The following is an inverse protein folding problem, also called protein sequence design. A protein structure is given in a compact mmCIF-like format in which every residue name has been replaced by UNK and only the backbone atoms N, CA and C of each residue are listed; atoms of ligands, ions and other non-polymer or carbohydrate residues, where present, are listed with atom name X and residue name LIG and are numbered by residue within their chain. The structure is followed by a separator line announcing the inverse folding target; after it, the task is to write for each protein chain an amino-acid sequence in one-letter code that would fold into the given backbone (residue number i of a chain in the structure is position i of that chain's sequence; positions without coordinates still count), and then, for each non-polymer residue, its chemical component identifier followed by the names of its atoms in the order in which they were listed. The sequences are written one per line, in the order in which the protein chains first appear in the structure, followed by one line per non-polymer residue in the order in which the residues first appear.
data_IF_028955076942
#
_entry.id   IF_028955076942
#
_cell.length_a   1.000
_cell.length_b   1.000
_cell.length_c   1.000
_cell.angle_alpha   90.00
_cell.angle_beta   90.00
_cell.angle_gamma   90.00
#
_symmetry.space_group_name_H-M   'P 1'
#
loop_
_entity.id
_entity.type
_entity.pdbx_description
1 polymer ?
#
# COMPACT_ATOMS: atom_id res chain seq x y z
N UNK A 1 -35.38 5.97 14.40
CA UNK A 1 -34.75 4.88 13.71
C UNK A 1 -33.34 4.98 13.08
N UNK A 2 -32.85 4.83 14.09
CA UNK A 2 -31.00 4.98 13.84
C UNK A 2 -30.58 3.74 13.64
N UNK A 3 -29.97 3.49 12.38
CA UNK A 3 -29.51 2.28 12.25
C UNK A 3 -28.13 2.63 12.29
N UNK A 4 -27.31 1.22 13.79
CA UNK A 4 -26.41 1.40 14.15
C UNK A 4 -25.23 1.44 12.79
N UNK A 5 -24.25 2.54 13.02
CA UNK A 5 -22.75 2.27 12.25
C UNK A 5 -22.17 0.71 13.08
N UNK A 6 -22.61 0.15 12.87
CA UNK A 6 -21.42 -1.01 13.51
C UNK A 6 -19.97 -0.93 13.81
N UNK A 7 -19.78 -0.70 15.01
CA UNK A 7 -18.91 -0.15 15.55
C UNK A 7 -17.51 -1.73 14.94
N UNK A 8 -16.58 -1.38 14.40
CA UNK A 8 -15.62 -2.17 14.01
C UNK A 8 -15.36 -3.07 14.81
N UNK A 9 -14.90 -4.84 14.21
CA UNK A 9 -14.89 -5.75 15.22
C UNK A 9 -14.24 -5.58 16.27
N UNK A 10 -14.22 -5.41 16.98
CA UNK A 10 -13.27 -4.96 18.75
C UNK A 10 -11.90 -6.01 18.25
N UNK A 11 -11.51 -6.94 17.93
CA UNK A 11 -10.40 -8.08 17.60
C UNK A 11 -9.86 -7.29 16.54
N UNK A 12 -9.70 -6.87 15.06
CA UNK A 12 -9.92 -6.32 14.18
C UNK A 12 -8.63 -4.58 14.85
N UNK A 13 -9.47 -4.07 15.41
CA UNK A 13 -8.67 -3.04 16.52
C UNK A 13 -7.93 -3.43 17.10
N UNK A 14 -8.25 -4.49 17.84
CA UNK A 14 -7.02 -5.06 19.26
C UNK A 14 -5.80 -5.61 18.26
N UNK A 15 -5.96 -6.39 17.39
CA UNK A 15 -4.70 -6.87 16.70
C UNK A 15 -3.96 -6.09 15.61
N UNK A 16 -4.94 -4.89 15.01
CA UNK A 16 -3.81 -3.49 15.01
C UNK A 16 -3.06 -2.67 16.01
N UNK A 17 -3.41 -2.37 17.17
CA UNK A 17 -3.42 -2.20 18.17
C UNK A 17 -1.78 -2.98 18.99
N UNK A 18 -1.59 -4.51 19.08
CA UNK A 18 -0.58 -4.98 18.85
C UNK A 18 0.13 -5.23 17.88
N UNK A 19 -0.27 -5.17 16.09
CA UNK A 19 0.84 -4.86 15.83
C UNK A 19 1.97 -3.47 15.46
N UNK A 20 0.89 -2.30 16.03
CA UNK A 20 1.42 -0.80 16.43
C UNK A 20 2.60 -0.78 17.35
N UNK A 21 2.57 -1.60 18.56
CA UNK A 21 3.30 -2.21 19.69
C UNK A 21 4.36 -2.27 18.84
N UNK A 22 4.24 -3.88 17.86
CA UNK A 22 5.42 -4.26 17.51
C UNK A 22 6.25 -2.73 16.56
N UNK A 23 5.44 -2.34 15.94
CA UNK A 23 6.30 -1.39 15.03
C UNK A 23 7.02 -0.42 16.14
N UNK A 24 6.46 0.15 17.13
CA UNK A 24 7.06 1.18 17.84
C UNK A 24 9.01 0.84 18.51
N UNK A 25 9.17 -0.26 19.12
CA UNK A 25 10.22 -0.77 19.08
C UNK A 25 11.04 -1.71 18.10
N UNK A 26 10.41 -1.97 16.68
CA UNK A 26 11.03 -2.49 15.93
C UNK A 26 12.66 -2.37 15.29
N UNK A 27 14.11 -3.37 15.56
CA UNK A 27 15.20 -2.61 15.19
C UNK A 27 15.68 -3.29 13.62
N UNK A 28 14.62 -3.83 13.33
CA UNK A 28 15.22 -4.72 11.92
C UNK A 28 16.05 -3.85 10.50
N UNK A 29 16.26 -2.61 10.68
CA UNK A 29 16.65 -1.86 9.45
C UNK A 29 17.04 -0.39 10.14
N UNK A 30 18.37 0.36 9.63
CA UNK A 30 18.92 1.01 10.08
C UNK A 30 18.23 2.54 10.09
N UNK A 31 16.87 2.55 10.04
CA UNK A 31 16.15 3.88 9.97
C UNK A 31 15.98 3.75 11.23
N UNK A 32 15.75 2.72 12.10
CA UNK A 32 16.15 2.29 13.83
C UNK A 32 16.82 3.59 14.12
N UNK A 33 17.51 3.60 13.85
CA UNK A 33 18.78 4.19 14.46
C UNK A 33 18.71 6.01 14.60
N UNK A 34 17.77 6.62 13.70
CA UNK A 34 17.29 7.71 13.17
C UNK A 34 16.15 8.81 13.44
N UNK A 35 15.26 7.77 13.89
CA UNK A 35 13.82 8.12 14.00
C UNK A 35 13.64 8.96 15.18
N UNK A 36 12.97 9.88 15.03
CA UNK A 36 12.22 10.13 16.78
C UNK A 36 10.94 9.18 17.32
N UNK A 37 10.45 8.49 16.42
CA UNK A 37 9.17 8.00 16.45
C UNK A 37 8.55 7.04 15.55
N UNK A 38 8.52 5.80 15.79
CA UNK A 38 7.48 4.89 14.13
C UNK A 38 6.08 5.71 14.17
N UNK A 39 5.63 5.26 12.95
CA UNK A 39 4.23 5.72 12.32
C UNK A 39 3.84 4.80 11.82
N UNK A 40 3.20 3.86 12.26
CA UNK A 40 2.58 2.43 12.20
C UNK A 40 1.74 2.87 11.24
N UNK A 41 0.49 3.70 11.17
CA UNK A 41 -0.70 4.10 10.86
C UNK A 41 -1.33 4.75 11.74
N UNK A 42 -2.67 4.75 10.68
CA UNK A 42 -3.77 5.59 11.37
C UNK A 42 -5.45 4.90 10.84
N UNK A 43 -6.10 4.97 11.57
CA UNK A 43 -7.32 4.70 11.20
C UNK A 43 -8.34 3.68 10.76
N UNK A 44 -9.19 3.01 10.82
CA UNK A 44 -10.43 1.72 11.55
C UNK A 44 -9.46 0.87 11.00
N UNK A 45 -10.02 -0.39 11.77
CA UNK A 45 -9.67 -1.86 11.15
C UNK A 45 -10.84 -2.64 11.51
N UNK A 46 -11.91 -3.08 10.80
CA UNK A 46 -11.89 -2.89 9.43
C UNK A 46 -11.77 -1.62 8.48
N UNK A 47 -11.53 -1.54 7.51
CA UNK A 47 -11.66 -0.33 6.75
C UNK A 47 -11.63 -0.81 5.11
N UNK A 48 -12.64 -0.25 4.66
CA UNK A 48 -12.84 -0.42 3.26
C UNK A 48 -11.82 0.52 2.29
N UNK A 49 -11.39 1.22 2.69
CA UNK A 49 -10.49 2.00 1.93
C UNK A 49 -9.40 1.89 2.73
N UNK A 50 -7.88 1.68 2.09
CA UNK A 50 -6.48 1.87 2.37
C UNK A 50 -5.82 2.93 1.56
N UNK A 51 -5.44 3.85 2.40
CA UNK A 51 -4.42 4.65 1.29
C UNK A 51 -2.68 4.77 1.98
N UNK A 52 -2.06 4.27 1.20
CA UNK A 52 -0.49 3.56 1.35
C UNK A 52 0.39 4.97 0.34
N UNK A 53 1.31 5.55 1.31
CA UNK A 53 2.17 6.87 1.12
C UNK A 53 3.88 5.77 1.14
N UNK A 54 4.83 6.23 0.84
CA UNK A 54 6.00 6.37 0.90
C UNK A 54 7.14 5.80 2.35
N UNK A 55 6.79 6.94 2.98
CA UNK A 55 8.01 6.83 4.10
C UNK A 55 7.40 8.54 4.88
N UNK A 56 7.44 7.97 6.37
CA UNK A 56 7.11 9.52 7.07
C UNK A 56 8.12 10.77 7.18
N UNK A 57 7.55 12.14 7.18
CA UNK A 57 8.33 13.08 7.17
C UNK A 57 8.72 13.61 8.30
N UNK A 58 9.25 14.90 8.44
CA UNK A 58 9.76 15.41 9.49
C UNK A 58 8.77 15.89 10.52
N UNK A 59 7.26 15.98 9.94
CA UNK A 59 6.33 16.23 10.88
C UNK A 59 5.86 14.91 11.65
N UNK A 60 6.17 14.14 10.88
CA UNK A 60 5.17 12.48 10.94
C UNK A 60 5.92 11.65 11.89
N UNK A 61 7.12 11.97 11.56
CA UNK A 61 8.63 11.66 12.52
C UNK A 61 8.29 12.31 13.96
N UNK A 62 8.32 13.35 13.90
CA UNK A 62 7.97 14.19 15.45
C UNK A 62 6.46 13.84 15.97
N UNK A 63 5.53 13.63 15.43
CA UNK A 63 4.45 13.29 15.90
C UNK A 63 3.60 11.99 16.22
N UNK A 64 4.40 10.76 15.17
CA UNK A 64 4.25 9.38 15.50
C UNK A 64 2.71 9.44 14.80
N UNK A 65 2.43 9.69 13.46
CA UNK A 65 1.51 10.77 12.90
C UNK A 65 1.66 10.36 11.30
N UNK A 66 0.91 9.42 10.43
CA UNK A 66 1.30 9.88 8.81
C UNK A 66 0.43 10.97 8.57
N UNK A 67 1.09 11.77 7.18
CA UNK A 67 0.99 12.20 6.75
C UNK A 67 0.25 14.07 7.55
N UNK A 68 0.61 14.05 8.01
CA UNK A 68 0.51 15.61 9.54
C UNK A 68 1.29 16.82 8.83
N UNK A 69 1.96 16.85 7.51
CA UNK A 69 2.89 17.74 6.69
C UNK A 69 2.00 18.32 5.82
N UNK A 70 2.32 19.21 4.88
CA UNK A 70 1.48 19.98 3.63
C UNK A 70 0.71 18.71 2.68
N UNK A 71 1.35 17.63 2.22
CA UNK A 71 0.94 16.49 1.36
C UNK A 71 -0.39 15.94 2.21
N UNK A 72 -0.42 15.64 3.61
CA UNK A 72 -1.03 15.49 4.20
C UNK A 72 -3.05 16.03 4.39
N UNK A 73 -2.46 17.50 4.73
CA UNK A 73 -3.56 18.40 4.62
C UNK A 73 -4.46 18.42 3.10
N UNK A 74 -3.01 18.07 2.06
CA UNK A 74 -3.83 18.04 0.56
C UNK A 74 -4.59 16.53 0.62
N UNK A 75 -3.89 15.53 1.17
CA UNK A 75 -4.72 14.44 1.34
C UNK A 75 -6.14 14.74 1.80
N UNK A 76 -6.26 15.45 3.02
CA UNK A 76 -7.38 15.54 3.91
C UNK A 76 -8.37 16.48 3.07
N UNK A 77 -8.12 17.01 1.84
CA UNK A 77 -8.92 18.21 1.22
C UNK A 77 -9.62 17.20 0.18
N UNK A 78 -8.77 15.72 -0.29
CA UNK A 78 -9.13 15.37 -1.18
C UNK A 78 -10.19 14.02 -0.81
N UNK A 79 -9.65 13.29 0.61
CA UNK A 79 -10.65 12.63 1.01
C UNK A 79 -12.10 13.10 1.63
N UNK A 80 -12.34 14.61 1.65
CA UNK A 80 -13.50 15.30 2.35
C UNK A 80 -14.34 16.06 0.89
N UNK A 81 -13.80 15.79 -0.19
CA UNK A 81 -13.88 16.48 -1.23
C UNK A 81 -15.04 14.97 -2.30
N UNK A 82 -14.70 13.97 -2.02
CA UNK A 82 -14.96 12.67 -1.99
C UNK A 82 -16.32 11.92 -0.25
N UNK A 83 -16.61 13.15 0.06
CA UNK A 83 -17.74 12.51 1.63
C UNK A 83 -16.30 11.43 2.38
N UNK A 84 -15.49 10.86 2.49
CA UNK A 84 -14.51 10.59 3.35
C UNK A 84 -13.37 11.20 4.45
N UNK A 85 -13.00 10.56 5.01
CA UNK A 85 -12.40 11.26 6.22
C UNK A 85 -11.28 10.48 6.54
N UNK A 86 -10.61 10.92 7.66
CA UNK A 86 -9.24 10.20 8.32
C UNK A 86 -9.39 9.27 9.10
N UNK A 87 -10.93 9.32 9.35
CA UNK A 87 -11.61 7.96 10.66
C UNK A 87 -12.18 7.33 9.84
N UNK A 88 -12.65 7.06 8.51
CA UNK A 88 -13.11 6.68 7.87
C UNK A 88 -12.46 5.36 6.73
N UNK A 89 -11.22 6.04 6.60
CA UNK A 89 -9.80 5.16 6.07
C UNK A 89 -9.00 5.16 6.97
N UNK A 90 -7.93 4.24 6.17
CA UNK A 90 -6.84 3.59 6.89
C UNK A 90 -5.88 4.26 6.49
N UNK A 91 -4.88 4.89 6.74
CA UNK A 91 -3.42 5.27 6.18
C UNK A 91 -2.49 4.90 6.63
N UNK A 92 -1.53 4.41 5.72
CA UNK A 92 -0.10 3.69 6.42
C UNK A 92 1.15 4.22 5.04
N UNK A 93 1.89 4.04 5.54
CA UNK A 93 3.23 4.15 4.52
C UNK A 93 3.79 2.63 4.21
N UNK A 94 4.82 2.43 2.94
CA UNK A 94 5.63 1.39 2.82
C UNK A 94 6.56 1.19 4.17
N UNK A 95 7.43 1.94 4.60
CA UNK A 95 8.12 2.24 5.99
C UNK A 95 7.42 2.91 7.01
N UNK A 96 7.98 2.70 8.33
CA UNK A 96 6.93 3.39 9.08
C UNK A 96 8.37 4.05 10.13
N UNK A 97 9.55 4.19 9.16
CA UNK A 97 10.32 5.27 9.71
C UNK A 97 10.96 6.11 9.03
N UNK A 98 10.97 7.34 9.52
CA UNK A 98 11.70 8.81 8.58
C UNK A 98 13.53 8.15 7.84
N UNK A 99 13.20 8.05 6.44
CA UNK A 99 14.81 8.07 6.28
C UNK A 99 15.16 9.61 6.42
N UNK A 100 16.55 9.59 6.76
CA UNK A 100 17.37 10.56 7.17
C UNK A 100 17.90 11.80 6.14
N UNK A 101 17.51 13.00 6.39
CA UNK A 101 17.62 13.77 5.61
C UNK A 101 15.78 13.53 4.41
N UNK A 102 14.93 12.64 4.92
CA UNK A 102 13.36 12.71 3.82
C UNK A 102 13.96 12.02 2.55
N UNK A 103 14.65 11.60 2.35
CA UNK A 103 15.83 10.61 1.06
C UNK A 103 14.28 9.37 1.10
N UNK A 104 14.55 9.05 0.09
CA UNK A 104 13.84 7.51 -0.48
C UNK A 104 14.23 6.52 0.37
N UNK A 105 13.20 5.71 0.77
CA UNK A 105 14.20 4.57 1.54
C UNK A 105 14.52 3.42 0.45
N UNK A 106 15.60 2.53 1.21
CA UNK A 106 16.51 1.94 0.41
C UNK A 106 15.77 0.50 0.27
N UNK A 107 15.84 -0.18 -1.19
CA UNK A 107 15.19 -1.35 -0.96
C UNK A 107 15.40 -2.60 0.21
N UNK A 108 16.35 -2.40 1.05
CA UNK A 108 16.71 -2.90 2.30
C UNK A 108 15.64 -2.69 3.26
N UNK A 109 15.75 -1.74 3.18
CA UNK A 109 14.14 -0.51 4.58
C UNK A 109 13.22 -0.93 3.76
N UNK A 110 12.27 -1.27 2.86
CA UNK A 110 11.44 -1.67 2.23
C UNK A 110 10.91 -3.06 2.81
N UNK A 111 11.85 -3.93 2.28
CA UNK A 111 12.02 -5.60 2.33
C UNK A 111 11.72 -5.50 4.39
N UNK A 112 12.74 -5.07 4.97
CA UNK A 112 12.51 -5.47 6.36
C UNK A 112 11.47 -4.20 7.04
N UNK A 113 10.70 -3.82 6.62
CA UNK A 113 9.64 -3.16 6.61
C UNK A 113 7.91 -3.80 6.44
N UNK A 114 8.91 -4.66 4.69
CA UNK A 114 7.49 -5.19 4.65
C UNK A 114 6.29 -6.09 5.37
N UNK A 115 6.72 -7.10 6.50
CA UNK A 115 6.21 -7.92 6.98
C UNK A 115 5.02 -6.70 7.76
N UNK A 116 5.22 -5.78 7.97
CA UNK A 116 4.43 -5.13 8.88
C UNK A 116 3.18 -4.62 7.91
N UNK A 117 3.37 -4.22 6.97
CA UNK A 117 2.53 -3.47 6.18
C UNK A 117 1.48 -5.09 5.53
N UNK A 118 2.22 -6.14 5.10
CA UNK A 118 1.48 -7.63 4.90
C UNK A 118 0.35 -7.79 6.28
N UNK A 119 0.81 -7.30 7.54
CA UNK A 119 -0.12 -7.87 8.46
C UNK A 119 -1.06 -6.40 8.23
N UNK A 120 -0.99 -5.41 8.52
CA UNK A 120 -1.76 -4.41 8.31
C UNK A 120 -3.04 -4.46 7.05
N UNK A 121 -2.47 -4.75 6.09
CA UNK A 121 -3.24 -4.89 4.72
C UNK A 121 -4.31 -5.93 5.44
N UNK A 122 -4.00 -7.49 5.61
CA UNK A 122 -4.67 -8.61 6.25
C UNK A 122 -5.50 -8.27 7.35
N UNK A 123 -5.24 -7.08 8.46
CA UNK A 123 -5.70 -6.80 9.67
C UNK A 123 -7.00 -5.88 9.26
N UNK A 124 -6.64 -4.46 8.46
CA UNK A 124 -7.64 -3.88 7.74
C UNK A 124 -8.45 -4.06 6.76
N UNK A 125 -7.88 -5.27 6.02
CA UNK A 125 -9.20 -6.19 4.96
C UNK A 125 -10.00 -5.33 4.07
N UNK A 126 -9.09 -3.97 3.47
CA UNK A 126 -9.62 -2.99 2.63
C UNK A 126 -10.10 -3.78 1.21
N UNK A 127 -11.36 -3.24 0.90
CA UNK A 127 -12.03 -3.76 -0.46
C UNK A 127 -10.86 -2.73 -1.72
N UNK A 128 -10.92 -1.41 -1.33
CA UNK A 128 -9.66 -0.61 -1.95
C UNK A 128 -8.70 -0.08 -1.56
N UNK A 129 -7.38 -0.32 -2.01
CA UNK A 129 -6.22 0.00 -1.95
C UNK A 129 -5.91 1.59 -2.57
N UNK A 130 -5.42 2.34 -2.18
CA UNK A 130 -5.01 3.54 -3.05
C UNK A 130 -3.48 3.82 -2.99
N UNK A 131 -2.70 3.49 -3.59
CA UNK A 131 -1.36 3.45 -3.47
C UNK A 131 -0.83 5.34 -3.89
N UNK A 132 -0.38 5.95 -3.19
CA UNK A 132 0.49 7.06 -3.32
C UNK A 132 1.62 7.29 -3.49
N UNK A 133 1.84 7.58 -5.13
CA UNK A 133 3.35 7.48 -5.28
C UNK A 133 4.15 6.02 -5.81
N UNK A 134 5.24 6.04 -6.14
CA UNK A 134 5.93 5.03 -7.05
C UNK A 134 6.05 4.09 -5.83
N UNK A 135 6.34 4.34 -4.68
CA UNK A 135 7.14 3.17 -4.08
C UNK A 135 5.90 2.29 -2.95
N UNK A 136 4.53 3.03 -3.06
CA UNK A 136 3.74 1.74 -2.53
C UNK A 136 2.80 1.44 -3.87
N UNK A 137 2.73 2.14 -4.84
CA UNK A 137 2.53 1.62 -6.18
C UNK A 137 3.09 0.45 -6.69
N UNK A 138 4.70 0.00 -6.65
CA UNK A 138 5.31 -0.89 -7.05
C UNK A 138 5.48 -2.16 -6.54
N UNK A 139 4.16 -2.25 -5.10
CA UNK A 139 3.94 -3.63 -4.40
C UNK A 139 2.96 -4.30 -5.34
N UNK A 140 2.50 -4.10 -6.61
CA UNK A 140 0.99 -4.12 -7.10
C UNK A 140 1.67 -4.30 -8.75
N UNK A 141 2.56 -3.14 -9.05
CA UNK A 141 2.63 -2.57 -10.36
C UNK A 141 4.31 -2.70 -10.38
N UNK A 142 5.29 -3.67 -10.28
CA UNK A 142 6.81 -3.69 -10.27
C UNK A 142 6.69 -3.27 -11.83
N UNK A 143 8.08 -1.84 -12.05
CA UNK A 143 8.36 -1.93 -13.42
C UNK A 143 7.27 -0.85 -14.04
N UNK A 144 6.80 -0.77 -13.09
CA UNK A 144 5.51 0.27 -14.44
C UNK A 144 5.74 2.12 -14.10
N UNK A 145 5.61 2.62 -14.46
CA UNK A 145 5.28 4.44 -14.73
C UNK A 145 4.39 5.07 -13.83
N UNK A 146 4.20 5.72 -13.26
CA UNK A 146 3.25 6.40 -12.86
C UNK A 146 2.15 7.39 -13.27
N UNK A 147 3.42 8.12 -14.46
CA UNK A 147 2.44 8.80 -15.05
C UNK A 147 1.77 8.56 -16.17
N UNK A 148 2.17 6.79 -16.58
CA UNK A 148 1.31 6.10 -17.04
C UNK A 148 -0.20 5.26 -16.82
N UNK A 149 0.06 4.87 -15.39
CA UNK A 149 -0.88 4.24 -14.45
C UNK A 149 -1.69 4.90 -13.75
N UNK A 150 -1.02 5.72 -13.10
CA UNK A 150 -1.98 6.58 -12.41
C UNK A 150 -3.69 6.71 -12.82
N UNK A 151 -4.94 6.84 -11.94
CA UNK A 151 -5.89 6.41 -11.86
C UNK A 151 -6.84 5.25 -12.87
N UNK A 152 -5.44 4.34 -13.25
CA UNK A 152 -5.88 3.12 -13.88
C UNK A 152 -5.99 2.50 -12.86
N UNK A 153 -7.24 1.98 -12.41
CA UNK A 153 -7.25 0.53 -10.79
C UNK A 153 -7.25 -0.90 -11.49
N UNK A 154 -6.68 -1.70 -10.74
CA UNK A 154 -6.54 -3.02 -11.39
C UNK A 154 -6.69 -4.25 -10.14
N UNK A 155 -7.30 -5.11 -10.25
CA UNK A 155 -7.63 -6.42 -9.65
C UNK A 155 -6.45 -7.21 -8.53
N UNK A 156 -6.31 -7.17 -7.75
CA UNK A 156 -5.45 -8.66 -6.84
C UNK A 156 -5.94 -8.89 -6.29
N UNK A 157 -6.29 -10.42 -5.84
CA UNK A 157 -6.82 -11.17 -4.32
C UNK A 157 -7.54 -10.63 -3.85
N UNK A 158 -9.16 -10.41 -4.89
CA UNK A 158 -10.34 -9.91 -4.83
C UNK A 158 -10.27 -8.18 -4.06
N UNK A 159 -9.19 -7.58 -3.98
CA UNK A 159 -9.14 -6.58 -3.82
C UNK A 159 -9.20 -5.04 -5.51
N UNK A 160 -9.47 -4.13 -4.95
CA UNK A 160 -9.10 -2.98 -6.18
C UNK A 160 -7.48 -2.33 -5.40
N UNK A 161 -6.81 -1.78 -6.36
CA UNK A 161 -5.64 -1.17 -6.15
C UNK A 161 -5.91 -0.27 -7.28
N UNK A 162 -5.63 0.89 -6.84
CA UNK A 162 -5.88 2.24 -7.40
C UNK A 162 -4.41 3.24 -7.48
N UNK A 163 -3.53 3.10 -8.08
CA UNK A 163 -2.18 3.67 -8.37
C UNK A 163 -2.53 5.46 -8.28
N UNK A 164 -2.22 6.30 -7.66
CA UNK A 164 -1.99 7.83 -8.16
C UNK A 164 -1.02 8.08 -7.71
N UNK A 165 -0.68 9.48 -8.25
CA UNK A 165 0.37 10.74 -7.79
C UNK A 165 0.57 10.60 -6.48
N UNK A 166 1.24 10.79 -5.67
CA UNK A 166 1.60 10.96 -4.15
C UNK A 166 1.21 12.97 -4.18
N UNK A 167 0.58 12.76 -2.76
CA UNK A 167 -0.24 14.14 -3.11
C UNK A 167 0.83 15.20 -2.85
N UNK A 168 2.03 15.09 -2.55
CA UNK A 168 3.45 15.93 -2.16
C UNK A 168 3.65 16.32 -4.10
N UNK A 169 3.29 15.49 -4.73
CA UNK A 169 3.92 15.72 -6.42
C UNK A 169 3.06 17.26 -6.92
N UNK A 170 1.45 17.32 -6.38
CA UNK A 170 1.15 18.90 -6.03
C UNK A 170 1.51 20.03 -5.75
N UNK A 171 2.52 20.16 -4.47
CA UNK A 171 2.85 20.77 -3.84
C UNK A 171 4.65 21.21 -4.17
N UNK A 172 4.94 20.79 -5.49
CA UNK A 172 5.95 21.35 -6.69
C UNK A 172 5.19 21.77 -7.82
N UNK A 173 4.27 20.21 -8.35
CA UNK A 173 3.55 20.90 -9.80
C UNK A 173 2.61 21.11 -9.30
N UNK A 174 2.38 22.37 -9.78
CA UNK A 174 0.87 22.60 -9.36
C UNK A 174 -0.30 22.16 -10.82
N UNK A 175 0.24 21.72 -11.61
CA UNK A 175 -0.04 21.53 -13.01
C UNK A 175 -1.09 19.80 -12.67
N UNK A 176 -0.04 18.79 -11.51
CA UNK A 176 -0.90 18.03 -11.16
C UNK A 176 -1.87 18.00 -10.30
N UNK A 177 -2.30 19.07 -9.87
CA UNK A 177 -3.24 19.08 -8.68
C UNK A 177 -4.71 18.79 -9.44
N UNK A 178 -4.97 19.12 -10.30
CA UNK A 178 -6.69 18.82 -11.25
C UNK A 178 -6.19 16.95 -11.51
N UNK A 179 -5.21 16.59 -11.62
CA UNK A 179 -4.93 15.17 -12.24
C UNK A 179 -4.99 13.86 -10.95
N UNK A 180 -4.72 14.65 -9.87
CA UNK A 180 -4.92 13.69 -8.25
C UNK A 180 -6.25 14.31 -7.81
N UNK A 181 -6.67 15.15 -8.08
CA UNK A 181 -8.18 15.16 -7.77
C UNK A 181 -9.00 14.51 -8.76
N UNK A 182 -8.99 14.28 -9.96
CA UNK A 182 -9.48 13.52 -10.43
C UNK A 182 -9.75 12.05 -10.29
N UNK A 183 -8.20 11.87 -10.20
CA UNK A 183 -8.17 10.21 -9.93
C UNK A 183 -8.77 9.85 -8.55
N UNK A 184 -9.18 11.07 -7.21
CA UNK A 184 -9.51 10.56 -6.00
C UNK A 184 -10.94 10.79 -6.63
N UNK A 185 -11.66 11.40 -7.55
CA UNK A 185 -13.14 11.26 -7.66
C UNK A 185 -13.33 10.10 -8.27
N UNK A 186 -12.71 8.69 -8.81
CA UNK A 186 -13.02 7.29 -9.47
C UNK A 186 -13.27 6.64 -7.79
N UNK A 187 -12.70 6.69 -6.30
CA UNK A 187 -13.00 6.28 -5.41
C UNK A 187 -14.19 5.88 -4.88
N UNK A 188 -15.49 6.66 -4.97
CA UNK A 188 -17.12 6.48 -4.60
C UNK A 188 -16.92 5.27 -5.72
N UNK A 189 -16.88 5.37 -7.07
CA UNK A 189 -17.37 4.52 -8.02
C UNK A 189 -16.70 2.96 -7.64
N UNK A 190 -15.47 2.82 -7.67
CA UNK A 190 -14.46 1.78 -7.44
C UNK A 190 -15.07 1.32 -5.95
N UNK A 191 -15.33 1.92 -4.91
CA UNK A 191 -16.05 1.04 -3.66
C UNK A 191 -17.53 0.65 -4.05
N UNK A 192 -18.43 1.35 -4.66
CA UNK A 192 -19.40 0.42 -5.17
C UNK A 192 -19.41 -0.67 -5.76
N UNK A 193 -18.40 -0.61 -6.90
CA UNK A 193 -18.27 -1.70 -7.35
C UNK A 193 -17.70 -2.77 -6.61
N UNK A 194 -16.66 -3.10 -5.85
CA UNK A 194 -16.20 -3.52 -4.71
C UNK A 194 -17.07 -3.94 -3.63
N UNK A 195 -17.93 -3.32 -3.21
CA UNK A 195 -19.13 -3.57 -2.46
C UNK A 195 -20.31 -4.61 -3.17
N UNK A 196 -20.53 -4.47 -4.21
CA UNK A 196 -21.42 -5.23 -5.18
C UNK A 196 -20.51 -6.79 -5.15
N UNK A 197 -20.26 -6.85 -5.29
CA UNK A 197 -18.74 -8.02 -5.98
C UNK A 197 -18.73 -8.88 -4.66
N UNK A 198 -18.34 -7.87 -3.39
CA UNK A 198 -18.51 -8.51 -2.09
C UNK A 198 -19.97 -9.68 -1.49
N UNK A 199 -21.01 -8.64 -2.00
CA UNK A 199 -21.76 -9.11 -1.56
C UNK A 199 -22.49 -10.10 -2.66
N UNK A 200 -21.77 -10.55 -4.01
CA UNK A 200 -22.19 -11.77 -4.54
C UNK A 200 -21.66 -13.24 -4.44
N UNK A 201 -20.64 -12.81 -3.21
CA UNK A 201 -20.20 -14.21 -2.96
C UNK A 201 -20.63 -14.94 -1.59
N UNK A 202 -21.67 -15.62 -1.56
CA UNK A 202 -21.39 -17.05 -0.92
C UNK A 202 -21.64 -17.92 -1.19
N UNK A 203 -20.58 -18.61 -2.05
CA UNK A 203 -20.38 -20.23 -2.28
C UNK A 203 -19.87 -19.84 -3.43
N UNK A 204 -18.28 -20.49 -3.33
CA UNK A 204 -17.50 -20.96 -5.15
C UNK A 204 -16.01 -20.91 -4.13
N UNK A 205 -15.97 -22.32 -3.59
CA UNK A 205 -15.00 -23.36 -3.44
C UNK A 205 -14.12 -23.45 -4.97
N UNK A 206 -12.69 -22.47 -4.67
CA UNK A 206 -11.65 -22.29 -5.96
C UNK A 206 -10.90 -23.31 -5.76
N UNK A 207 -11.32 -24.29 -6.10
CA UNK A 207 -10.19 -25.97 -6.76
C UNK A 207 -8.98 -25.14 -7.27
N UNK A 208 -7.58 -25.62 -6.81
CA UNK A 208 -6.32 -25.14 -7.70
C UNK A 208 -6.01 -25.91 -8.84
N UNK A 209 -6.92 -25.45 -10.31
CA UNK A 209 -6.51 -26.31 -11.48
C UNK A 209 -5.15 -25.88 -11.62
N UNK A 210 -4.31 -27.26 -11.44
CA UNK A 210 -3.26 -27.54 -11.96
C UNK A 210 -2.97 -27.65 -13.57
N UNK A 211 -2.20 -26.45 -14.11
CA UNK A 211 -1.18 -27.09 -15.22
C UNK A 211 0.08 -26.12 -15.01
N UNK A 212 0.91 -26.64 -14.94
CA UNK A 212 2.27 -26.90 -15.96
C UNK A 212 3.30 -27.92 -15.03
N UNK A 213 3.64 -28.52 -15.58
CA UNK A 213 4.09 -29.49 -15.64
C UNK A 213 5.73 -29.40 -15.56
N UNK A 214 6.75 -29.81 -14.46
CA UNK A 214 8.18 -29.42 -14.34
C UNK A 214 9.03 -29.81 -15.02
N UNK A 215 9.85 -28.66 -14.99
CA UNK A 215 11.12 -28.93 -15.89
C UNK A 215 12.16 -29.80 -15.58
N UNK A 216 12.51 -30.97 -15.90
CA UNK A 216 13.47 -31.66 -14.89
C UNK A 216 15.09 -31.77 -15.73
N UNK A 217 15.50 -31.88 -14.54
CA UNK A 217 17.01 -31.52 -15.39
C UNK A 217 17.75 -32.91 -16.26
N UNK A 218 18.70 -32.42 -16.76
CA UNK A 218 19.62 -33.29 -17.74
C UNK A 218 20.76 -32.74 -17.63
N UNK A 219 21.59 -33.38 -17.62
CA UNK A 219 23.05 -33.38 -17.88
C UNK A 219 23.52 -34.11 -19.43
N UNK A 220 25.01 -33.76 -19.44
CA UNK A 220 25.78 -34.17 -20.23
C UNK A 220 26.09 -34.66 -21.99
N UNK A 221 26.83 -33.99 -22.24
CA UNK A 221 27.82 -33.84 -23.54
C UNK A 221 27.59 -35.56 -24.61
N UNK A 222 27.97 -35.43 -25.78
CA UNK A 222 29.42 -36.04 -25.88
C UNK A 222 29.72 -34.87 -27.09
N UNK A 223 31.25 -35.74 -27.02
CA UNK A 223 32.43 -35.34 -27.78
C UNK A 223 32.66 -35.16 -29.25
N UNK A 224 33.91 -34.68 -29.57
CA UNK A 224 34.49 -34.57 -30.65
C UNK A 224 34.71 -34.22 -32.45
N UNK A 225 34.74 -33.52 -32.98
CA UNK A 225 35.72 -33.95 -33.93
C UNK A 225 36.84 -32.77 -34.01
N UNK A 226 38.29 -32.43 -34.03
CA UNK A 226 39.09 -32.83 -34.85
C UNK A 226 39.70 -31.29 -35.04
N UNK A 227 40.93 -31.71 -34.40
CA UNK A 227 42.22 -30.95 -35.18
C UNK A 227 42.06 -30.34 -36.40
N UNK A 228 42.51 -28.98 -36.17
CA UNK A 228 43.89 -28.54 -37.20
C UNK A 228 44.43 -27.13 -37.09
N UNK A 229 45.98 -27.21 -36.90
CA UNK A 229 46.54 -25.82 -36.51
C UNK A 229 46.84 -24.90 -35.33
N UNK A 230 48.53 -25.38 -35.31
CA UNK A 230 49.33 -24.57 -34.52
C UNK A 230 49.40 -24.43 -33.26
#
# INVERSE_FOLDING_TARGET
MSDAIGSPPRAANTALLTLYEEIADCPACELARTRTQTVPGVGPAPAEVMCIGEAPGAREDEQGLPFVGPAGRFLDQLLGGIGLSRETVHIANVVKCRPPGNRDPQPEEIAACNPFLERQIAIVDPLLIVTLGRFSMSRWFPGASISRIHGRPRRFGGRIVLPMYHPAAALHRGDLRPVIEADFALIPELLEEARTEGAREPGGADEPSAHSTPVAAAAAAPSAEQRSLL
#
